data_IF_081319291540
#
_entry.id   IF_081319291540
#
_cell.length_a   1.000
_cell.length_b   1.000
_cell.length_c   1.000
_cell.angle_alpha   90.00
_cell.angle_beta   90.00
_cell.angle_gamma   90.00
#
_symmetry.space_group_name_H-M   'P 1'
#
loop_
_entity.id
_entity.type
_entity.pdbx_description
1 polymer ?
#
# COMPACT_ATOMS: atom_id res chain seq x y z
N UNK A 1 21.43 35.09 51.16
CA UNK A 1 21.52 37.03 50.28
C UNK A 1 20.11 37.91 50.58
N UNK A 2 19.11 37.31 50.79
CA UNK A 2 18.03 38.35 51.26
C UNK A 2 17.83 39.35 52.53
N UNK A 3 18.53 38.52 53.11
CA UNK A 3 18.88 40.15 54.58
C UNK A 3 19.73 41.25 54.22
N UNK A 4 20.77 40.67 53.42
CA UNK A 4 21.73 42.17 53.07
C UNK A 4 21.10 43.01 52.10
N UNK A 5 19.90 42.74 51.10
CA UNK A 5 20.23 43.81 50.40
C UNK A 5 18.64 45.09 50.88
N UNK A 6 18.04 43.77 51.97
CA UNK A 6 16.99 44.67 52.92
C UNK A 6 17.90 45.94 53.61
N UNK A 7 18.94 45.82 54.41
CA UNK A 7 19.33 46.54 55.28
C UNK A 7 19.93 47.54 54.44
N UNK A 8 20.56 47.25 53.17
CA UNK A 8 20.98 48.30 52.31
C UNK A 8 20.16 49.58 51.95
N UNK A 9 18.60 48.98 51.13
CA UNK A 9 17.24 49.64 51.00
C UNK A 9 16.84 50.39 52.68
N UNK A 10 16.81 50.25 53.18
CA UNK A 10 16.66 51.44 54.61
C UNK A 10 17.62 52.28 54.99
N UNK A 11 18.91 52.00 55.02
CA UNK A 11 20.04 52.96 54.83
C UNK A 11 19.56 54.19 53.85
N UNK A 12 19.31 53.63 52.86
CA UNK A 12 19.25 54.65 51.76
C UNK A 12 18.28 55.33 51.54
N UNK A 13 16.82 55.13 51.86
CA UNK A 13 15.79 55.73 52.38
C UNK A 13 16.09 56.90 53.46
N UNK A 14 16.72 56.38 54.27
CA UNK A 14 17.31 56.87 55.55
C UNK A 14 17.82 58.52 55.39
N UNK A 15 18.75 58.36 54.40
CA UNK A 15 19.76 59.59 53.64
C UNK A 15 18.55 60.68 53.30
N UNK A 16 17.65 60.17 52.44
CA UNK A 16 16.70 61.15 51.95
C UNK A 16 15.40 62.15 53.16
N UNK A 17 15.13 61.07 53.74
CA UNK A 17 14.64 61.44 55.03
C UNK A 17 15.28 62.32 56.22
N UNK A 18 16.37 61.81 56.67
CA UNK A 18 17.41 62.79 57.39
C UNK A 18 17.52 63.76 56.38
N UNK A 19 18.20 64.12 55.26
CA UNK A 19 17.70 65.97 54.34
C UNK A 19 16.41 66.42 54.64
N UNK A 20 15.29 65.63 54.61
CA UNK A 20 13.99 66.60 54.73
C UNK A 20 14.27 66.65 56.35
N UNK A 21 14.13 66.15 56.89
CA UNK A 21 14.37 66.73 58.54
C UNK A 21 15.30 67.32 58.47
N UNK A 22 16.14 67.43 58.43
CA UNK A 22 17.61 68.49 58.23
C UNK A 22 16.85 69.62 57.85
N UNK A 23 16.17 69.46 56.97
CA UNK A 23 15.51 71.13 56.22
C UNK A 23 14.60 71.99 57.10
N UNK A 24 13.90 70.32 57.51
CA UNK A 24 12.42 70.98 58.23
C UNK A 24 12.87 71.61 59.92
N UNK A 25 14.31 71.26 60.26
CA UNK A 25 14.45 71.20 61.67
C UNK A 25 15.39 73.21 61.35
N UNK A 26 16.43 72.80 60.15
CA UNK A 26 16.29 74.18 60.02
C UNK A 26 15.51 75.39 59.77
N UNK A 27 14.33 75.12 59.15
CA UNK A 27 13.50 76.37 59.00
C UNK A 27 12.64 76.38 60.57
N UNK A 28 12.34 75.45 61.10
CA UNK A 28 12.11 75.55 62.66
C UNK A 28 12.68 76.18 63.76
N UNK A 29 14.24 75.98 63.41
CA UNK A 29 15.44 76.99 64.16
C UNK A 29 15.44 77.91 63.52
N UNK A 30 15.12 78.87 62.54
CA UNK A 30 14.86 79.54 62.48
C UNK A 30 13.88 80.68 62.54
N UNK A 31 12.80 80.01 62.54
CA UNK A 31 11.59 80.59 63.28
C UNK A 31 12.22 80.78 65.09
N UNK A 32 12.83 80.17 65.32
CA UNK A 32 13.12 80.40 67.26
C UNK A 32 14.23 81.28 67.26
N UNK A 33 14.50 81.74 66.17
CA UNK A 33 15.95 82.44 66.14
C UNK A 33 15.77 83.78 65.31
N UNK A 34 14.55 84.39 65.53
CA UNK A 34 13.61 85.75 64.99
C UNK A 34 14.55 86.77 64.92
N UNK A 35 15.21 86.66 66.40
CA UNK A 35 15.47 88.02 67.09
C UNK A 35 17.23 88.35 66.32
N UNK A 36 17.51 87.09 65.68
CA UNK A 36 18.95 87.74 65.07
C UNK A 36 18.99 87.53 63.60
N UNK A 37 18.81 88.67 62.63
CA UNK A 37 18.05 88.35 61.48
C UNK A 37 19.04 87.51 60.83
N UNK A 38 21.04 87.54 61.11
CA UNK A 38 21.42 87.30 60.07
C UNK A 38 21.27 85.34 60.01
N UNK A 39 20.72 84.78 61.31
CA UNK A 39 21.08 83.19 61.71
C UNK A 39 19.92 82.88 60.47
N UNK A 40 18.45 83.59 60.77
CA UNK A 40 17.03 83.23 60.91
C UNK A 40 17.03 82.99 58.74
N UNK A 41 18.04 84.36 58.12
CA UNK A 41 18.00 84.55 56.83
C UNK A 41 18.96 83.00 56.57
N UNK A 42 20.25 82.66 57.04
CA UNK A 42 21.00 81.63 56.12
C UNK A 42 20.36 80.23 57.10
N UNK A 43 19.68 80.32 57.76
CA UNK A 43 18.98 78.57 58.23
C UNK A 43 17.86 78.85 56.98
N UNK A 44 17.11 79.76 56.83
CA UNK A 44 16.16 79.81 55.60
C UNK A 44 16.36 79.46 54.44
N UNK A 45 17.56 79.32 53.87
CA UNK A 45 17.95 79.61 52.19
C UNK A 45 18.85 77.77 52.63
N UNK A 46 19.17 77.49 53.42
CA UNK A 46 20.14 76.43 53.94
C UNK A 46 18.95 75.25 53.61
N UNK A 47 17.65 75.45 54.51
CA UNK A 47 16.37 74.45 54.89
C UNK A 47 15.78 74.68 53.48
N UNK A 48 15.38 75.38 52.75
CA UNK A 48 14.48 75.30 51.21
C UNK A 48 15.39 74.56 50.70
N UNK A 49 17.08 74.99 50.78
CA UNK A 49 17.85 74.22 49.31
C UNK A 49 18.01 72.54 49.26
N UNK A 50 17.50 72.17 51.10
CA UNK A 50 17.73 71.08 51.71
C UNK A 50 16.10 70.27 50.98
N UNK A 51 14.94 70.74 51.04
CA UNK A 51 13.92 71.07 51.38
C UNK A 51 13.61 70.32 49.17
N UNK A 52 14.10 71.63 48.51
CA UNK A 52 14.26 71.36 47.37
C UNK A 52 15.14 70.28 46.46
N UNK A 53 15.92 69.77 47.28
CA UNK A 53 16.61 68.79 46.44
C UNK A 53 16.11 67.43 47.10
N UNK A 54 16.02 67.17 48.44
CA UNK A 54 15.60 65.95 48.25
C UNK A 54 14.76 65.23 47.96
N UNK A 55 13.45 65.60 47.44
CA UNK A 55 12.47 64.80 46.45
C UNK A 55 12.87 64.81 45.08
N UNK A 56 13.94 65.98 44.74
CA UNK A 56 14.77 65.40 43.11
C UNK A 56 15.77 64.60 43.21
N UNK A 57 16.57 64.18 44.25
CA UNK A 57 17.15 63.00 44.33
C UNK A 57 16.29 61.59 44.70
N UNK A 58 15.53 62.21 45.51
CA UNK A 58 14.11 60.72 45.39
C UNK A 58 13.77 59.86 44.24
N UNK A 59 13.21 61.37 43.23
CA UNK A 59 13.08 60.89 41.79
C UNK A 59 13.85 60.20 40.83
N UNK A 60 15.15 61.31 41.04
CA UNK A 60 16.25 60.50 40.03
C UNK A 60 16.27 58.94 40.23
N UNK A 61 16.66 58.97 41.93
CA UNK A 61 17.11 57.11 42.70
C UNK A 61 16.02 56.74 42.13
N UNK A 62 14.29 57.35 41.55
CA UNK A 62 13.54 56.23 41.23
C UNK A 62 13.36 55.64 39.66
N UNK A 63 14.01 56.48 39.01
CA UNK A 63 14.13 56.31 37.42
C UNK A 63 15.23 55.30 37.53
N UNK A 64 16.65 55.57 37.98
CA UNK A 64 17.27 54.95 37.80
C UNK A 64 17.53 53.74 38.11
N UNK A 65 16.61 53.25 39.23
CA UNK A 65 16.13 51.63 39.65
C UNK A 65 15.04 51.00 38.23
N UNK A 66 14.14 52.06 37.79
CA UNK A 66 13.31 51.85 37.15
C UNK A 66 13.96 51.74 35.67
N UNK A 67 14.92 52.22 35.22
CA UNK A 67 15.95 51.71 34.20
C UNK A 67 16.70 50.73 33.68
N UNK A 68 17.43 50.23 36.01
CA UNK A 68 17.92 48.87 35.45
C UNK A 68 16.80 47.59 35.64
N UNK A 69 15.60 47.94 36.15
CA UNK A 69 14.50 46.94 36.05
C UNK A 69 14.14 46.68 34.92
N UNK A 70 13.85 47.43 34.08
CA UNK A 70 13.34 47.66 32.14
C UNK A 70 14.83 47.08 31.58
N UNK A 71 16.16 47.21 31.82
CA UNK A 71 17.42 46.84 31.38
C UNK A 71 17.54 45.56 31.50
N UNK A 72 16.94 45.09 32.35
CA UNK A 72 17.44 43.55 32.95
C UNK A 72 16.08 42.52 33.01
N UNK A 73 15.43 43.49 32.65
CA UNK A 73 13.89 42.72 31.91
C UNK A 73 13.90 42.56 30.76
N UNK A 74 14.79 43.20 28.98
CA UNK A 74 14.97 43.47 28.36
C UNK A 74 16.10 42.30 27.73
N UNK A 75 17.39 42.52 28.93
CA UNK A 75 18.28 41.25 28.68
C UNK A 75 17.64 40.03 28.86
N UNK A 76 16.55 39.83 29.73
CA UNK A 76 15.45 38.13 30.15
C UNK A 76 15.00 37.97 28.85
N UNK A 77 14.41 39.04 28.39
CA UNK A 77 13.90 39.11 27.04
C UNK A 77 14.31 38.61 25.97
N UNK A 78 15.55 39.37 25.45
CA UNK A 78 16.20 39.12 24.91
C UNK A 78 17.40 37.56 24.88
N UNK A 79 17.47 36.97 26.20
CA UNK A 79 17.77 36.03 26.08
C UNK A 79 16.87 34.82 26.50
N UNK A 80 15.75 34.78 26.49
CA UNK A 80 14.57 34.44 26.50
C UNK A 80 14.35 33.81 24.84
N UNK A 81 14.01 35.07 24.13
CA UNK A 81 14.18 35.06 22.77
C UNK A 81 15.15 34.08 21.66
N UNK A 82 16.21 34.16 21.93
CA UNK A 82 17.50 33.76 21.86
C UNK A 82 17.62 32.19 21.94
N UNK A 83 17.06 31.78 22.98
CA UNK A 83 16.75 30.27 23.32
C UNK A 83 15.71 29.78 22.91
N UNK A 84 15.05 30.44 22.45
CA UNK A 84 13.32 29.98 21.65
C UNK A 84 14.22 29.89 20.47
N UNK A 85 14.75 30.64 19.49
CA UNK A 85 15.25 30.85 17.70
C UNK A 85 16.06 29.66 18.07
N UNK A 86 16.98 29.16 18.43
CA UNK A 86 17.65 28.19 18.35
C UNK A 86 17.18 26.96 19.12
N UNK A 87 16.03 26.72 19.92
CA UNK A 87 15.03 25.63 19.84
C UNK A 87 14.57 25.53 18.66
N UNK A 88 13.78 26.40 18.16
CA UNK A 88 13.05 26.09 17.04
C UNK A 88 14.08 25.89 16.12
N UNK A 89 15.40 26.26 15.78
CA UNK A 89 16.22 25.94 14.76
C UNK A 89 16.66 24.42 14.92
N UNK A 90 16.90 24.21 16.36
CA UNK A 90 17.20 23.00 16.81
C UNK A 90 15.91 21.95 16.28
N UNK A 91 15.01 22.04 16.84
CA UNK A 91 13.63 21.33 16.43
C UNK A 91 13.35 21.02 14.90
N UNK A 92 13.69 22.34 14.22
CA UNK A 92 13.59 22.20 12.40
C UNK A 92 14.56 21.33 12.21
N UNK A 93 16.06 21.21 12.59
CA UNK A 93 16.81 20.60 11.77
C UNK A 93 16.61 18.95 12.18
N UNK A 94 15.72 18.74 13.31
CA UNK A 94 15.00 17.12 13.94
C UNK A 94 14.28 16.87 12.77
N UNK A 95 13.24 17.69 12.86
CA UNK A 95 12.19 17.57 11.53
C UNK A 95 12.79 17.27 10.46
N UNK A 96 14.04 18.10 10.09
CA UNK A 96 14.37 17.27 8.84
C UNK A 96 14.66 16.76 8.65
N UNK A 97 16.01 16.20 9.44
CA UNK A 97 16.13 14.56 9.72
C UNK A 97 15.33 14.10 10.02
N UNK A 98 14.55 13.36 10.44
CA UNK A 98 13.33 12.93 10.81
C UNK A 98 12.80 12.49 9.40
N UNK A 99 12.01 13.26 8.94
CA UNK A 99 12.18 13.57 7.28
C UNK A 99 12.56 12.82 6.38
N UNK A 100 13.97 13.01 6.15
CA UNK A 100 14.76 12.40 5.35
C UNK A 100 14.94 11.14 5.94
N UNK A 101 14.94 10.28 6.92
CA UNK A 101 14.73 9.55 7.48
C UNK A 101 13.71 8.30 7.30
N UNK A 102 12.77 9.30 7.34
CA UNK A 102 11.21 8.13 6.84
C UNK A 102 11.20 8.10 5.22
N UNK A 103 11.62 8.95 4.74
CA UNK A 103 11.85 8.78 3.31
C UNK A 103 12.94 8.16 2.96
N UNK A 104 13.77 7.47 3.55
CA UNK A 104 14.68 6.33 3.04
C UNK A 104 14.19 5.41 3.59
N UNK A 105 13.76 5.29 4.67
CA UNK A 105 13.02 3.57 5.20
C UNK A 105 11.76 3.22 4.20
N UNK A 106 11.20 4.42 3.63
CA UNK A 106 9.73 4.40 2.53
C UNK A 106 10.60 3.73 1.57
N UNK A 107 11.74 4.19 1.12
CA UNK A 107 12.48 3.34 0.01
C UNK A 107 13.23 2.29 -0.30
N UNK A 108 13.50 1.83 1.20
CA UNK A 108 14.39 0.85 1.64
C UNK A 108 13.12 -0.04 1.46
N UNK A 109 11.62 0.29 1.97
CA UNK A 109 10.60 -0.71 2.24
C UNK A 109 9.80 -1.01 1.06
N UNK A 110 10.02 0.02 -0.18
CA UNK A 110 9.63 0.00 -1.04
C UNK A 110 10.39 -0.97 -2.31
N UNK A 111 11.74 -1.30 -2.06
CA UNK A 111 12.47 -1.91 -2.81
C UNK A 111 12.78 -3.42 -2.21
N UNK A 112 12.67 -3.69 -1.31
CA UNK A 112 12.28 -4.70 -0.13
C UNK A 112 11.19 -5.60 -0.64
N UNK A 113 10.16 -4.97 -0.63
CA UNK A 113 8.70 -5.57 -1.46
C UNK A 113 8.72 -5.62 -2.58
N UNK A 114 9.48 -5.16 -3.22
CA UNK A 114 9.48 -5.15 -5.21
C UNK A 114 10.50 -6.41 -5.38
N UNK A 115 11.58 -6.82 -4.63
CA UNK A 115 12.55 -7.57 -4.84
C UNK A 115 11.22 -8.85 -4.64
N UNK A 116 11.15 -8.92 -3.46
CA UNK A 116 10.00 -10.19 -3.03
C UNK A 116 9.10 -10.36 -3.57
N UNK A 117 7.98 -9.61 -4.51
CA UNK A 117 7.88 -9.25 -5.28
C UNK A 117 7.55 -10.42 -6.88
N UNK A 118 9.17 -9.73 -6.98
CA UNK A 118 9.48 -10.54 -8.20
C UNK A 118 10.21 -11.65 -8.30
N UNK A 119 10.76 -11.62 -6.94
CA UNK A 119 11.45 -13.96 -6.36
C UNK A 119 9.57 -14.40 -6.08
N UNK A 120 8.42 -14.19 -6.17
CA UNK A 120 7.43 -14.80 -6.08
C UNK A 120 7.24 -15.42 -7.54
N UNK A 121 7.14 -13.91 -8.32
CA UNK A 121 6.43 -14.25 -9.27
C UNK A 121 7.71 -15.15 -10.67
N UNK A 122 8.94 -15.00 -10.05
CA UNK A 122 9.92 -16.31 -10.86
C UNK A 122 9.77 -17.31 -10.30
N UNK A 123 9.57 -17.58 -9.04
CA UNK A 123 9.45 -18.68 -8.39
C UNK A 123 8.00 -19.75 -8.74
N UNK A 124 6.69 -18.48 -9.18
CA UNK A 124 5.38 -19.02 -9.64
C UNK A 124 5.64 -19.63 -11.41
N UNK A 125 6.84 -18.96 -11.93
CA UNK A 125 6.84 -18.96 -13.47
C UNK A 125 7.74 -20.41 -13.42
N UNK A 126 8.61 -20.82 -12.60
CA UNK A 126 9.23 -21.69 -12.56
C UNK A 126 8.91 -22.94 -12.70
N UNK A 127 7.52 -23.08 -11.48
CA UNK A 127 6.83 -23.91 -10.87
C UNK A 127 5.68 -24.69 -12.24
N UNK A 128 5.26 -23.49 -13.00
CA UNK A 128 4.58 -23.41 -14.21
C UNK A 128 5.31 -24.19 -15.42
N UNK A 129 6.86 -24.08 -15.65
CA UNK A 129 7.48 -24.59 -16.70
C UNK A 129 7.56 -25.93 -16.32
N UNK A 130 7.94 -26.25 -14.75
CA UNK A 130 7.46 -27.43 -14.70
C UNK A 130 6.92 -28.59 -15.14
N UNK A 131 5.81 -28.15 -15.38
CA UNK A 131 4.96 -28.69 -15.72
C UNK A 131 4.84 -29.49 -17.26
N UNK A 132 5.41 -29.16 -18.09
CA UNK A 132 5.43 -29.42 -19.54
C UNK A 132 7.33 -30.10 -19.67
N UNK A 133 8.23 -29.73 -18.56
CA UNK A 133 9.18 -30.05 -18.86
C UNK A 133 9.71 -31.62 -18.09
N UNK A 134 9.30 -31.83 -17.13
CA UNK A 134 9.25 -32.98 -16.17
C UNK A 134 8.04 -33.04 -15.51
N UNK A 135 7.05 -33.56 -15.84
CA UNK A 135 5.53 -33.73 -15.38
C UNK A 135 5.55 -34.72 -14.60
N UNK A 136 5.68 -34.65 -13.07
CA UNK A 136 5.96 -35.43 -12.16
C UNK A 136 4.55 -35.32 -11.54
N UNK A 137 3.91 -36.24 -10.29
CA UNK A 137 3.12 -35.63 -9.26
C UNK A 137 2.92 -34.46 -8.76
N UNK A 138 4.26 -34.69 -8.70
CA UNK A 138 4.30 -33.43 -7.22
C UNK A 138 4.66 -31.87 -8.26
N UNK A 139 5.11 -31.75 -9.16
CA UNK A 139 5.13 -30.49 -10.15
C UNK A 139 3.95 -30.21 -10.45
N UNK A 140 2.88 -31.17 -10.91
CA UNK A 140 1.90 -31.11 -11.47
C UNK A 140 0.77 -30.32 -10.24
N UNK A 141 0.86 -31.21 -9.08
CA UNK A 141 -0.06 -31.20 -8.47
C UNK A 141 0.25 -29.75 -7.34
N UNK A 142 1.46 -29.42 -7.30
CA UNK A 142 1.96 -27.89 -6.74
C UNK A 142 1.74 -27.01 -7.87
N UNK A 143 1.53 -27.13 -8.89
CA UNK A 143 1.33 -25.65 -9.69
C UNK A 143 0.02 -25.68 -9.99
N UNK A 144 -0.90 -26.78 -10.38
CA UNK A 144 -2.15 -26.54 -10.07
C UNK A 144 -2.83 -26.24 -8.65
N UNK A 145 -2.65 -26.35 -7.54
CA UNK A 145 -2.75 -26.39 -6.35
C UNK A 145 -2.13 -24.37 -6.29
N UNK A 146 -1.08 -24.28 -6.55
CA UNK A 146 -0.53 -22.52 -6.83
C UNK A 146 -1.20 -21.92 -7.46
N UNK A 147 -1.70 -22.37 -8.64
CA UNK A 147 -2.60 -21.94 -9.62
C UNK A 147 -3.88 -21.32 -9.07
N UNK A 148 -4.65 -22.40 -8.59
CA UNK A 148 -5.80 -22.18 -7.62
C UNK A 148 -5.82 -20.84 -6.22
N UNK A 149 -4.63 -21.02 -5.78
CA UNK A 149 -4.60 -20.15 -4.67
C UNK A 149 -4.30 -18.71 -5.11
N UNK A 150 -4.22 -18.67 -6.07
CA UNK A 150 -3.75 -17.55 -7.00
C UNK A 150 -5.32 -16.77 -7.84
N UNK A 151 -6.23 -17.90 -7.85
CA UNK A 151 -7.49 -17.56 -8.46
C UNK A 151 -6.99 -17.67 -10.12
N UNK A 152 -5.99 -18.42 -10.63
CA UNK A 152 -5.45 -18.44 -11.48
C UNK A 152 -6.62 -19.45 -12.74
N UNK A 153 -6.74 -20.11 -12.12
CA UNK A 153 -7.91 -21.29 -12.45
C UNK A 153 -8.95 -21.71 -12.00
N UNK A 154 -10.25 -22.01 -12.37
CA UNK A 154 -11.45 -22.43 -11.55
C UNK A 154 -10.96 -23.43 -10.83
N UNK A 155 -12.41 -23.30 -9.52
CA UNK A 155 -11.75 -24.05 -8.22
C UNK A 155 -12.84 -25.59 -8.72
N UNK A 156 -13.45 -25.35 -9.97
CA UNK A 156 -13.68 -27.61 -10.40
C UNK A 156 -12.49 -27.58 -11.32
N UNK A 157 -10.93 -26.67 -11.51
CA UNK A 157 -9.98 -27.41 -12.47
C UNK A 157 -10.22 -26.74 -13.78
N UNK A 158 -8.63 -26.86 -14.69
CA UNK A 158 -8.87 -26.19 -15.93
C UNK A 158 -8.85 -27.22 -16.99
N UNK A 159 -9.52 -26.97 -17.93
CA UNK A 159 -9.15 -28.09 -19.17
C UNK A 159 -8.51 -27.76 -20.70
N UNK A 160 -7.85 -28.59 -21.08
CA UNK A 160 -7.06 -28.47 -22.32
C UNK A 160 -7.08 -29.19 -23.33
N UNK A 161 -7.55 -29.29 -24.52
CA UNK A 161 -8.02 -30.04 -25.73
C UNK A 161 -7.05 -30.97 -25.61
N UNK A 162 -7.73 -32.23 -26.04
CA UNK A 162 -6.78 -33.24 -26.60
C UNK A 162 -7.09 -33.48 -27.73
N UNK A 163 -5.33 -32.65 -28.99
CA UNK A 163 -5.41 -32.41 -30.03
C UNK A 163 -5.60 -33.87 -31.08
N UNK A 164 -6.47 -33.30 -32.14
CA UNK A 164 -6.87 -34.38 -33.01
C UNK A 164 -8.25 -35.32 -32.52
N UNK A 165 -8.79 -35.20 -31.76
CA UNK A 165 -9.98 -35.00 -30.98
C UNK A 165 -11.05 -34.34 -30.57
N UNK A 166 -12.21 -34.56 -30.45
CA UNK A 166 -13.41 -33.68 -29.84
C UNK A 166 -13.40 -33.41 -28.31
N UNK A 167 -12.07 -33.86 -27.51
CA UNK A 167 -12.35 -33.95 -26.37
C UNK A 167 -11.40 -33.72 -25.98
N UNK A 168 -11.54 -33.28 -24.67
CA UNK A 168 -10.90 -32.41 -23.35
C UNK A 168 -10.42 -33.30 -22.23
N UNK A 169 -8.73 -32.70 -21.40
CA UNK A 169 -8.63 -33.47 -19.94
C UNK A 169 -8.35 -32.23 -19.13
N UNK A 170 -9.54 -32.24 -18.34
CA UNK A 170 -9.76 -31.69 -17.47
C UNK A 170 -8.50 -32.00 -16.00
N UNK A 171 -7.78 -30.74 -15.26
CA UNK A 171 -7.04 -31.15 -14.65
C UNK A 171 -7.67 -30.25 -12.86
N UNK A 172 -7.87 -31.16 -12.25
CA UNK A 172 -8.35 -31.22 -10.92
C UNK A 172 -7.07 -31.53 -9.81
N UNK A 173 -6.68 -30.44 -8.73
CA UNK A 173 -5.66 -31.14 -7.63
C UNK A 173 -6.54 -30.98 -6.32
N UNK A 174 -6.27 -32.10 -5.76
CA UNK A 174 -7.25 -32.58 -4.84
C UNK A 174 -5.89 -32.82 -3.60
N UNK A 175 -4.88 -32.01 -3.65
CA UNK A 175 -3.82 -32.32 -2.90
C UNK A 175 -4.11 -32.23 -1.31
N UNK A 176 -3.63 -33.00 -0.55
CA UNK A 176 -2.20 -33.75 -1.10
C UNK A 176 -2.68 -35.32 -1.53
N UNK A 177 -3.37 -35.83 -2.09
CA UNK A 177 -3.86 -36.99 -2.09
C UNK A 177 -3.78 -37.50 -3.18
N UNK A 178 -4.57 -36.86 -4.30
CA UNK A 178 -4.18 -36.91 -5.69
C UNK A 178 -4.42 -35.87 -6.43
N UNK A 179 -3.77 -35.67 -8.04
CA UNK A 179 -4.22 -35.46 -9.00
C UNK A 179 -5.41 -36.25 -10.25
N UNK A 180 -6.90 -35.39 -10.27
CA UNK A 180 -7.81 -35.97 -10.94
C UNK A 180 -7.35 -35.42 -12.42
N UNK A 181 -7.12 -36.38 -13.48
CA UNK A 181 -7.42 -35.98 -14.67
C UNK A 181 -8.45 -36.63 -15.11
N UNK A 182 -9.93 -35.87 -15.56
CA UNK A 182 -11.10 -36.16 -16.62
C UNK A 182 -10.89 -35.97 -17.85
N UNK A 183 -10.97 -37.25 -18.20
CA UNK A 183 -11.18 -37.18 -20.15
C UNK A 183 -12.88 -36.75 -19.91
N UNK A 184 -13.26 -35.63 -20.62
CA UNK A 184 -14.45 -35.14 -20.93
C UNK A 184 -15.12 -34.42 -22.09
N UNK A 185 -15.90 -34.78 -22.79
CA UNK A 185 -16.70 -33.90 -23.93
C UNK A 185 -16.36 -32.27 -23.90
N UNK A 186 -17.03 -32.03 -25.05
CA UNK A 186 -17.07 -30.26 -25.19
C UNK A 186 -17.84 -29.99 -24.19
N UNK A 187 -18.87 -30.31 -24.08
CA UNK A 187 -19.74 -30.06 -22.95
C UNK A 187 -19.56 -30.16 -21.29
N UNK A 188 -18.86 -30.68 -21.16
CA UNK A 188 -17.89 -31.15 -19.31
C UNK A 188 -18.65 -31.84 -19.54
N UNK A 189 -19.04 -33.02 -19.84
CA UNK A 189 -19.60 -33.94 -19.54
C UNK A 189 -18.25 -35.19 -19.07
N UNK A 190 -17.90 -36.09 -17.77
CA UNK A 190 -16.99 -36.65 -17.65
C UNK A 190 -17.26 -38.22 -18.37
N UNK A 191 -16.32 -38.86 -19.09
CA UNK A 191 -16.34 -39.45 -19.83
C UNK A 191 -15.39 -40.71 -18.76
N UNK A 192 -14.48 -40.67 -18.44
CA UNK A 192 -13.37 -41.34 -18.04
C UNK A 192 -12.83 -39.89 -16.68
N UNK A 193 -12.12 -41.08 -15.31
CA UNK A 193 -11.72 -40.34 -14.77
C UNK A 193 -10.13 -41.08 -14.21
N UNK A 194 -9.07 -40.64 -14.73
CA UNK A 194 -7.40 -40.79 -14.18
C UNK A 194 -7.38 -40.37 -13.05
N UNK A 195 -7.15 -40.95 -11.81
CA UNK A 195 -6.41 -40.79 -10.32
C UNK A 195 -4.66 -40.90 -10.92
N UNK A 196 -3.85 -39.87 -10.57
CA UNK A 196 -2.64 -39.88 -10.35
C UNK A 196 -2.20 -39.41 -8.94
N UNK A 197 -1.64 -40.55 -8.26
CA UNK A 197 -1.29 -40.77 -7.32
C UNK A 197 0.33 -40.36 -7.62
N UNK A 198 1.35 -40.51 -6.40
CA UNK A 198 2.61 -40.04 -5.86
C UNK A 198 3.18 -41.01 -6.71
N UNK A 199 3.20 -42.50 -6.04
CA UNK A 199 3.74 -43.95 -6.98
C UNK A 199 3.34 -44.08 -8.74
N UNK A 200 2.57 -42.87 -9.50
CA UNK A 200 2.64 -43.42 -10.44
C UNK A 200 3.17 -42.12 -11.21
N UNK A 201 3.99 -42.92 -12.59
CA UNK A 201 4.04 -42.36 -13.50
C UNK A 201 3.35 -41.67 -14.67
N UNK A 202 3.91 -40.48 -15.09
CA UNK A 202 2.95 -39.17 -16.03
C UNK A 202 2.33 -40.35 -16.99
N UNK A 203 3.55 -41.44 -17.48
CA UNK A 203 3.39 -42.33 -18.79
C UNK A 203 2.39 -43.29 -18.35
N UNK A 204 2.06 -43.70 -16.98
CA UNK A 204 1.52 -44.55 -16.45
C UNK A 204 -0.44 -43.75 -16.62
N UNK A 205 -0.59 -42.66 -15.92
CA UNK A 205 -2.00 -42.23 -16.24
C UNK A 205 -1.93 -41.73 -17.65
N UNK A 206 -1.42 -41.32 -18.85
CA UNK A 206 -1.63 -41.06 -19.76
C UNK A 206 -1.88 -42.56 -20.72
N UNK A 207 -1.75 -43.55 -20.48
CA UNK A 207 -1.93 -44.74 -21.57
C UNK A 207 -3.38 -45.10 -20.75
N UNK A 208 -3.28 -44.74 -19.58
CA UNK A 208 -4.78 -45.29 -18.81
C UNK A 208 -6.15 -44.06 -19.80
N UNK A 209 -5.63 -42.70 -19.63
CA UNK A 209 -6.76 -41.71 -20.54
C UNK A 209 -6.80 -42.52 -22.13
N UNK A 210 -5.47 -42.62 -22.75
CA UNK A 210 -5.33 -42.92 -24.01
C UNK A 210 -6.33 -44.28 -24.28
N UNK A 211 -5.92 -45.44 -23.74
CA UNK A 211 -6.70 -46.52 -23.40
C UNK A 211 -8.78 -46.28 -23.93
N UNK A 212 -8.99 -45.38 -23.04
CA UNK A 212 -9.78 -45.31 -23.00
C UNK A 212 -10.72 -44.60 -24.38
N UNK A 213 -10.02 -43.51 -24.89
CA UNK A 213 -10.19 -42.90 -25.86
C UNK A 213 -9.91 -43.82 -27.40
N UNK A 214 -9.19 -45.00 -27.16
CA UNK A 214 -9.40 -46.08 -27.91
C UNK A 214 -10.43 -46.86 -27.83
N UNK A 215 -10.84 -47.39 -26.83
CA UNK A 215 -12.36 -47.61 -26.40
C UNK A 215 -13.52 -47.23 -27.10
N UNK A 216 -13.43 -45.41 -26.69
CA UNK A 216 -14.51 -45.06 -27.49
C UNK A 216 -14.64 -44.39 -28.93
N UNK A 217 -13.20 -45.10 -29.49
CA UNK A 217 -13.51 -44.66 -30.69
C UNK A 217 -12.97 -43.76 -31.55
N UNK A 218 -12.33 -42.81 -30.66
CA UNK A 218 -12.05 -41.17 -30.85
C UNK A 218 -10.41 -41.41 -31.35
N UNK A 219 -9.87 -42.53 -30.79
CA UNK A 219 -8.26 -42.45 -31.48
C UNK A 219 -8.16 -42.22 -32.42
N UNK A 220 -6.90 -40.90 -32.85
CA UNK A 220 -6.51 -40.76 -34.16
C UNK A 220 -5.62 -41.23 -34.75
N UNK A 221 -5.25 -42.50 -34.05
CA UNK A 221 -4.03 -43.12 -34.32
C UNK A 221 -2.15 -42.56 -33.68
N UNK A 222 -1.39 -43.40 -33.85
CA UNK A 222 -0.08 -43.64 -33.13
C UNK A 222 0.53 -42.50 -33.65
N UNK A 223 0.39 -42.04 -35.34
CA UNK A 223 1.17 -41.18 -35.55
C UNK A 223 0.60 -39.37 -35.23
N UNK A 224 -0.55 -39.61 -35.59
CA UNK A 224 -1.15 -38.32 -35.24
C UNK A 224 -1.76 -37.74 -33.44
N UNK A 225 -1.23 -38.69 -32.68
CA UNK A 225 -1.31 -38.52 -31.46
C UNK A 225 -0.16 -38.03 -30.83
N UNK A 226 -0.05 -36.85 -30.04
CA UNK A 226 1.10 -36.49 -29.18
C UNK A 226 0.08 -36.35 -28.15
N UNK A 227 0.29 -37.35 -26.75
CA UNK A 227 -0.35 -37.06 -25.28
C UNK A 227 0.73 -36.32 -24.43
N UNK A 228 1.62 -35.73 -24.83
CA UNK A 228 1.96 -34.90 -23.84
C UNK A 228 2.04 -33.64 -24.40
N UNK A 229 1.06 -32.85 -25.60
CA UNK A 229 1.07 -31.95 -25.53
C UNK A 229 -0.06 -31.46 -24.67
N UNK A 230 -1.15 -31.79 -24.18
CA UNK A 230 -1.33 -31.34 -22.97
C UNK A 230 -1.11 -30.68 -21.83
N UNK A 231 0.31 -31.39 -21.68
CA UNK A 231 1.01 -30.75 -20.47
C UNK A 231 2.01 -29.10 -21.06
N UNK A 232 1.69 -29.40 -22.38
CA UNK A 232 2.40 -27.95 -22.82
C UNK A 232 0.87 -27.11 -22.77
N UNK A 233 0.15 -27.77 -22.80
CA UNK A 233 -1.03 -26.66 -24.02
C UNK A 233 -1.33 -26.17 -21.96
N UNK A 234 -1.74 -26.45 -20.83
CA UNK A 234 -1.65 -26.74 -19.69
C UNK A 234 -0.79 -25.87 -18.90
N UNK A 235 0.37 -25.80 -19.23
CA UNK A 235 1.48 -24.63 -19.12
C UNK A 235 1.06 -23.72 -19.42
N UNK A 236 0.52 -23.12 -20.94
CA UNK A 236 0.54 -22.28 -21.46
C UNK A 236 -0.41 -21.41 -21.05
N UNK A 237 -2.02 -22.52 -20.62
CA UNK A 237 -2.95 -22.02 -19.83
C UNK A 237 -2.65 -21.01 -18.38
N UNK A 238 -1.75 -21.86 -17.79
CA UNK A 238 -1.48 -21.48 -16.23
C UNK A 238 -0.40 -20.09 -16.82
N UNK A 239 0.55 -20.10 -17.05
CA UNK A 239 1.60 -18.70 -17.87
C UNK A 239 0.91 -17.33 -18.48
N UNK A 240 -0.08 -17.93 -19.15
CA UNK A 240 -1.29 -16.81 -19.58
C UNK A 240 -1.88 -16.27 -18.40
N UNK A 241 -2.73 -16.80 -17.39
CA UNK A 241 -3.35 -16.71 -16.35
C UNK A 241 -2.47 -15.60 -15.51
N UNK A 242 -1.49 -16.27 -15.21
CA UNK A 242 -0.28 -15.73 -13.93
C UNK A 242 0.56 -14.49 -15.07
N UNK A 243 0.65 -14.06 -16.20
CA UNK A 243 0.81 -12.88 -16.99
C UNK A 243 -0.05 -11.62 -16.84
N UNK A 244 -1.37 -12.34 -16.65
CA UNK A 244 -2.52 -11.17 -16.72
C UNK A 244 -2.61 -10.91 -14.93
N UNK A 245 -2.60 -11.71 -14.21
CA UNK A 245 -2.97 -11.62 -13.01
C UNK A 245 -1.68 -10.51 -12.36
N UNK A 246 -0.40 -10.62 -13.13
CA UNK A 246 0.59 -9.96 -12.31
C UNK A 246 1.21 -8.69 -12.94
N UNK A 247 0.14 -8.56 -14.28
CA UNK A 247 0.40 -6.87 -14.83
C UNK A 247 1.71 -7.22 -15.95
N UNK A 248 1.80 -8.14 -16.12
CA UNK A 248 2.33 -8.38 -17.25
C UNK A 248 2.17 -8.38 -18.55
N UNK A 249 0.87 -8.49 -18.79
CA UNK A 249 0.11 -8.21 -20.00
C UNK A 249 -0.36 -7.29 -20.78
N UNK A 250 -0.01 -5.96 -20.18
CA UNK A 250 -0.39 -4.91 -20.48
C UNK A 250 -2.01 -4.33 -20.00
N UNK A 251 -2.54 -4.78 -19.82
CA UNK A 251 -3.94 -5.30 -19.96
C UNK A 251 -4.11 -4.76 -18.31
N UNK A 252 -5.18 -3.79 -17.95
CA UNK A 252 -5.52 -3.51 -16.29
C UNK A 252 -6.60 -3.98 -15.70
N UNK A 253 -7.00 -5.55 -16.43
CA UNK A 253 -7.73 -5.77 -16.16
C UNK A 253 -7.70 -7.47 -15.94
N UNK A 254 -7.44 -8.00 -14.82
CA UNK A 254 -7.07 -9.63 -14.72
C UNK A 254 -8.51 -10.73 -15.64
N UNK A 255 -8.04 -11.75 -16.40
CA UNK A 255 -8.56 -12.56 -16.68
C UNK A 255 -9.70 -12.82 -16.14
N UNK A 256 -9.77 -13.08 -14.41
CA UNK A 256 -10.55 -14.26 -13.39
C UNK A 256 -9.91 -15.93 -14.04
N UNK A 257 -10.39 -16.14 -12.95
CA UNK A 257 -10.13 -18.03 -12.74
C UNK A 257 -10.61 -18.90 -14.34
N UNK A 258 -9.55 -19.28 -14.99
CA UNK A 258 -9.43 -19.67 -16.30
C UNK A 258 -10.28 -21.09 -16.00
N UNK A 259 -10.98 -21.38 -17.30
CA UNK A 259 -11.51 -22.91 -17.39
C UNK A 259 -10.59 -23.67 -18.26
N UNK A 260 -10.64 -22.47 -19.50
CA UNK A 260 -9.47 -22.57 -20.94
C UNK A 260 -9.61 -22.24 -22.16
N UNK A 261 -7.98 -22.12 -22.24
CA UNK A 261 -7.31 -21.28 -23.46
C UNK A 261 -7.79 -22.10 -24.67
N UNK A 262 -8.09 -21.40 -25.84
CA UNK A 262 -8.81 -21.66 -27.20
C UNK A 262 -7.24 -20.49 -27.78
N UNK A 263 -6.41 -21.90 -28.29
CA UNK A 263 -5.46 -20.84 -29.07
C UNK A 263 -5.92 -20.19 -30.41
N UNK A 264 -5.47 -19.22 -30.49
CA UNK A 264 -4.71 -17.99 -30.42
C UNK A 264 -4.74 -17.06 -29.08
N UNK A 265 -6.22 -17.41 -29.39
CA UNK A 265 -6.50 -15.56 -29.03
C UNK A 265 -7.82 -15.57 -27.62
N UNK A 266 -8.24 -16.52 -27.71
CA UNK A 266 -9.62 -16.18 -26.43
C UNK A 266 -9.74 -17.18 -25.08
N UNK A 267 -9.74 -17.13 -24.24
CA UNK A 267 -10.14 -17.75 -23.18
C UNK A 267 -11.46 -17.72 -22.33
N UNK A 268 -11.96 -18.83 -22.04
CA UNK A 268 -13.14 -19.17 -21.36
C UNK A 268 -13.04 -19.20 -19.62
N UNK A 269 -13.75 -18.04 -19.42
CA UNK A 269 -13.64 -18.19 -17.64
C UNK A 269 -14.87 -18.55 -17.06
N UNK A 270 -15.10 -18.67 -15.77
CA UNK A 270 -16.16 -19.52 -15.06
C UNK A 270 -17.64 -18.22 -15.63
N UNK A 271 -17.39 -16.99 -15.72
CA UNK A 271 -18.19 -15.84 -15.98
C UNK A 271 -18.31 -15.76 -17.60
N UNK A 272 -17.36 -15.39 -18.42
CA UNK A 272 -17.43 -15.36 -19.55
C UNK A 272 -15.90 -15.93 -20.65
N UNK A 273 -16.40 -15.09 -21.87
CA UNK A 273 -15.07 -15.50 -23.28
C UNK A 273 -14.76 -14.32 -23.53
N UNK A 274 -13.42 -14.22 -23.56
CA UNK A 274 -12.79 -13.16 -23.60
C UNK A 274 -11.36 -13.24 -24.39
N UNK A 275 -11.56 -12.32 -25.09
CA UNK A 275 -9.97 -11.86 -26.16
C UNK A 275 -8.86 -11.33 -25.67
N UNK A 276 -7.55 -12.10 -25.11
CA UNK A 276 -7.05 -11.71 -24.42
C UNK A 276 -6.10 -10.60 -25.28
N UNK A 277 -6.39 -9.97 -26.17
CA UNK A 277 -5.23 -9.00 -26.79
C UNK A 277 -6.14 -7.55 -27.10
N UNK A 278 -7.23 -8.09 -27.16
CA UNK A 278 -8.32 -6.77 -26.99
C UNK A 278 -9.78 -6.36 -26.07
N UNK A 279 -9.17 -6.73 -24.94
CA UNK A 279 -10.09 -6.89 -23.79
C UNK A 279 -11.65 -6.74 -24.43
N UNK A 280 -12.08 -7.49 -25.83
CA UNK A 280 -13.31 -8.20 -25.79
C UNK A 280 -13.74 -9.14 -25.00
N UNK A 281 -15.27 -9.09 -24.49
CA UNK A 281 -15.75 -9.91 -23.47
C UNK A 281 -17.15 -10.27 -23.77
N UNK A 282 -18.00 -11.09 -23.50
CA UNK A 282 -19.03 -12.04 -24.10
C UNK A 282 -19.05 -12.98 -22.29
N UNK A 283 -20.42 -11.94 -22.06
CA UNK A 283 -20.72 -12.11 -20.31
C UNK A 283 -21.33 -13.54 -21.22
N UNK A 284 -21.44 -14.83 -19.82
CA UNK A 284 -21.76 -16.47 -19.98
C UNK A 284 -23.34 -16.01 -20.34
N UNK A 285 -23.96 -15.50 -19.85
CA UNK A 285 -25.30 -15.03 -19.79
C UNK A 285 -25.81 -14.68 -21.56
N UNK A 286 -24.87 -13.93 -21.96
CA UNK A 286 -25.01 -13.64 -23.30
C UNK A 286 -24.82 -14.12 -24.33
N UNK A 287 -24.56 -15.64 -24.00
CA UNK A 287 -23.52 -16.18 -25.34
C UNK A 287 -24.69 -17.05 -26.39
N UNK A 288 -26.31 -17.05 -25.82
CA UNK A 288 -26.99 -17.30 -26.58
C UNK A 288 -27.65 -16.08 -26.98
N UNK A 289 -27.73 -14.91 -27.08
CA UNK A 289 -28.15 -13.90 -27.10
C UNK A 289 -27.78 -13.18 -28.58
N UNK A 290 -27.28 -13.46 -29.32
CA UNK A 290 -26.65 -13.57 -30.94
C UNK A 290 -25.85 -14.62 -31.48
N UNK A 291 -25.80 -14.36 -33.05
CA UNK A 291 -24.64 -15.36 -33.37
C UNK A 291 -23.50 -13.90 -33.28
N UNK A 292 -22.83 -14.33 -32.02
CA UNK A 292 -21.54 -13.88 -31.35
C UNK A 292 -20.40 -13.72 -32.52
N UNK A 293 -20.61 -15.30 -33.51
CA UNK A 293 -19.16 -15.08 -34.82
C UNK A 293 -19.30 -14.27 -35.54
N UNK A 294 -21.11 -14.29 -36.50
CA UNK A 294 -20.77 -13.22 -37.26
C UNK A 294 -20.76 -11.49 -36.62
N UNK A 295 -20.87 -11.62 -35.41
CA UNK A 295 -20.79 -10.35 -35.07
C UNK A 295 -19.56 -9.93 -35.08
N UNK A 296 -18.20 -10.97 -34.41
CA UNK A 296 -17.03 -10.80 -33.66
C UNK A 296 -16.09 -10.46 -35.23
N UNK A 297 -16.47 -11.46 -35.91
CA UNK A 297 -15.48 -11.88 -37.28
C UNK A 297 -14.94 -10.80 -38.22
N UNK A 298 -16.24 -9.66 -38.63
CA UNK A 298 -16.18 -8.95 -39.37
C UNK A 298 -15.42 -7.89 -38.87
N UNK A 299 -14.62 -7.46 -37.78
CA UNK A 299 -13.89 -7.04 -36.95
C UNK A 299 -12.40 -7.41 -37.55
N UNK A 300 -12.16 -8.05 -37.97
CA UNK A 300 -10.87 -8.78 -38.62
C UNK A 300 -9.43 -8.49 -37.79
N UNK A 301 -9.62 -8.45 -36.06
CA UNK A 301 -8.85 -8.83 -35.17
C UNK A 301 -9.00 -9.92 -34.88
N UNK A 302 -9.49 -11.61 -34.81
CA UNK A 302 -10.56 -11.67 -34.25
C UNK A 302 -9.86 -13.19 -34.98
N UNK A 303 -9.12 -14.07 -34.78
CA UNK A 303 -9.19 -15.19 -34.85
C UNK A 303 -10.30 -16.15 -35.47
N UNK A 304 -10.81 -16.27 -36.79
CA UNK A 304 -12.17 -16.78 -36.74
C UNK A 304 -12.02 -18.54 -36.03
N UNK A 305 -11.01 -19.49 -36.21
CA UNK A 305 -11.20 -20.74 -35.67
C UNK A 305 -11.36 -20.56 -34.25
N UNK A 306 -10.23 -20.06 -33.38
CA UNK A 306 -10.32 -19.76 -32.03
C UNK A 306 -11.64 -19.50 -31.59
N UNK A 307 -12.07 -18.25 -32.34
CA UNK A 307 -13.17 -17.29 -31.98
C UNK A 307 -14.18 -18.83 -31.63
N UNK A 308 -14.43 -19.46 -32.69
CA UNK A 308 -15.70 -20.50 -33.03
C UNK A 308 -15.28 -21.41 -32.03
N UNK A 309 -14.01 -22.11 -31.39
CA UNK A 309 -14.14 -23.35 -30.79
C UNK A 309 -14.23 -22.59 -29.27
N UNK A 310 -13.73 -21.19 -29.05
CA UNK A 310 -14.64 -20.29 -27.46
C UNK A 310 -16.13 -20.50 -27.45
N UNK A 311 -16.82 -20.00 -28.52
CA UNK A 311 -18.09 -19.71 -28.47
C UNK A 311 -18.10 -21.22 -28.02
N UNK A 312 -18.73 -22.25 -29.23
CA UNK A 312 -18.81 -23.60 -29.21
C UNK A 312 -18.76 -23.93 -27.83
N UNK A 313 -17.56 -24.19 -26.83
CA UNK A 313 -16.58 -24.93 -25.88
C UNK A 313 -17.94 -23.83 -24.95
N UNK A 314 -18.16 -22.80 -24.86
CA UNK A 314 -18.49 -21.68 -23.78
C UNK A 314 -20.07 -22.02 -23.86
N UNK A 315 -20.74 -22.12 -24.86
CA UNK A 315 -22.08 -22.62 -25.03
C UNK A 315 -22.54 -24.15 -24.55
N UNK A 316 -21.47 -24.93 -24.60
CA UNK A 316 -21.58 -26.29 -24.51
C UNK A 316 -21.23 -26.21 -22.79
N UNK A 317 -20.62 -25.58 -22.32
CA UNK A 317 -20.02 -25.89 -21.10
C UNK A 317 -21.59 -24.81 -20.07
N UNK A 318 -21.69 -23.77 -20.46
CA UNK A 318 -23.35 -22.95 -19.89
C UNK A 318 -24.41 -23.85 -19.99
N UNK A 319 -24.73 -24.17 -20.78
CA UNK A 319 -26.04 -25.32 -21.01
C UNK A 319 -25.80 -26.16 -19.76
N UNK A 320 -24.52 -27.13 -19.74
CA UNK A 320 -24.29 -28.42 -18.35
C UNK A 320 -24.17 -27.62 -17.19
N UNK A 321 -24.65 -26.56 -16.99
CA UNK A 321 -24.05 -25.70 -15.62
C UNK A 321 -22.93 -26.00 -15.19
N UNK A 322 -22.07 -26.02 -16.14
CA UNK A 322 -20.08 -25.91 -15.58
C UNK A 322 -19.20 -24.20 -15.71
N UNK A 323 -20.43 -23.35 -16.16
CA UNK A 323 -19.98 -21.89 -15.72
C UNK A 323 -20.49 -21.45 -14.12
N UNK A 324 -19.84 -20.97 -13.50
CA UNK A 324 -20.57 -20.42 -12.37
C UNK A 324 -22.09 -19.14 -12.56
N UNK A 325 -22.37 -18.85 -13.50
CA UNK A 325 -23.45 -18.30 -13.71
C UNK A 325 -24.44 -19.38 -14.33
N UNK A 326 -25.27 -19.96 -13.81
CA UNK A 326 -26.16 -20.49 -14.12
C UNK A 326 -26.71 -20.26 -14.84
N UNK A 327 -26.98 -21.29 -16.39
CA UNK A 327 -28.35 -20.57 -17.48
C UNK A 327 -29.69 -20.17 -16.41
N UNK A 328 -30.56 -19.56 -16.95
CA UNK A 328 -31.69 -19.11 -16.22
C UNK A 328 -32.80 -20.59 -16.67
N UNK A 329 -33.29 -20.71 -16.16
CA UNK A 329 -34.32 -21.43 -16.07
C UNK A 329 -35.22 -21.89 -17.28
N UNK A 330 -35.10 -23.22 -18.17
CA UNK A 330 -35.78 -23.05 -18.99
C UNK A 330 -37.35 -22.92 -19.20
N UNK A 331 -37.81 -21.62 -19.54
CA UNK A 331 -39.26 -21.20 -19.42
C UNK A 331 -39.98 -22.79 -19.68
N UNK A 332 -41.09 -23.10 -18.62
CA UNK A 332 -42.17 -24.17 -18.49
C UNK A 332 -42.98 -23.81 -19.54
#
# INVERSE_FOLDING_TARGET
>A
MLRQTWRRRIRRWRAGLALLLAGMICLAASFIFQDSPWYSSALTEVGATFLLFAPLLMLQRRIEKRFHLVETGQQAIEDRQNRTINEIAALSEEVAQNKDDIQRTLDQLSEAVFERLQTARTKDKERFAAVSANPTFESLGDALQRARELGLISDQGCRVPLRETPLFVRFHANMPHDVQLTLEDMAGNAIHTAYWAHDNSAEAVLVDIIEKVQLIGQYPGDVAFYPTHIFVDLRNLLDLAHRHSTGESRMRNPLGPLIQFCDPQWVITETKVMAIDEGYTIEAHRLNEMDWYDHVRPKGWADPTSLFDALESARALYRNGRLAVYPPDPPF
#
